data_IF_786278912416
#
_entry.id   IF_786278912416
#
_cell.length_a   1.000
_cell.length_b   1.000
_cell.length_c   1.000
_cell.angle_alpha   90.00
_cell.angle_beta   90.00
_cell.angle_gamma   90.00
#
_symmetry.space_group_name_H-M   'P 1'
#
loop_
_entity.id
_entity.type
_entity.pdbx_description
1 polymer ?
#
# COMPACT_ATOMS: atom_id res chain seq x y z
N UNK A 1 16.86 24.08 15.80
CA UNK A 1 16.21 23.26 15.19
C UNK A 1 17.54 23.45 13.89
N UNK A 2 17.87 22.28 13.77
CA UNK A 2 18.82 21.49 12.52
C UNK A 2 18.07 21.59 11.35
N UNK A 3 18.54 23.15 10.34
CA UNK A 3 17.90 22.50 9.54
C UNK A 3 18.33 21.64 8.38
N UNK A 4 19.09 20.76 8.57
CA UNK A 4 19.46 19.56 7.59
C UNK A 4 18.45 18.20 8.15
N UNK A 5 18.07 18.33 8.86
CA UNK A 5 17.40 17.12 10.20
C UNK A 5 15.91 17.31 8.93
N UNK A 6 15.09 16.97 8.47
CA UNK A 6 13.72 16.30 7.43
C UNK A 6 13.00 15.45 7.98
N UNK A 7 11.91 15.32 8.73
CA UNK A 7 11.35 14.04 9.31
C UNK A 7 10.85 13.49 7.88
N UNK A 8 10.36 12.29 7.86
CA UNK A 8 9.53 11.69 6.47
C UNK A 8 8.73 11.14 7.51
N UNK A 9 7.56 11.03 6.81
CA UNK A 9 6.41 9.53 7.40
C UNK A 9 5.57 9.37 6.45
N UNK A 10 5.61 7.67 6.69
CA UNK A 10 5.45 6.27 5.96
C UNK A 10 6.85 6.54 4.90
N UNK A 11 7.40 5.07 4.52
CA UNK A 11 8.05 4.59 4.03
C UNK A 11 7.92 3.80 2.63
N UNK A 12 6.89 3.89 2.31
CA UNK A 12 6.32 3.38 1.01
C UNK A 12 7.08 4.21 -0.20
N UNK A 13 6.98 4.03 -1.09
CA UNK A 13 8.12 4.18 -2.38
C UNK A 13 8.37 6.25 -2.50
N UNK A 14 7.29 6.91 -2.03
CA UNK A 14 7.61 7.86 -1.75
C UNK A 14 8.79 8.50 -0.63
N UNK A 15 8.38 7.95 0.24
CA UNK A 15 9.42 8.20 1.30
C UNK A 15 10.95 7.39 0.81
N UNK A 16 10.92 6.58 0.70
CA UNK A 16 12.03 5.81 0.57
C UNK A 16 12.68 6.93 -0.70
N UNK A 17 12.14 7.17 -1.62
CA UNK A 17 12.68 7.81 -2.63
C UNK A 17 13.55 9.63 -1.99
N UNK A 18 12.73 10.02 -1.35
CA UNK A 18 12.67 11.19 -0.85
C UNK A 18 13.83 11.25 0.44
N UNK A 19 13.83 9.94 1.72
CA UNK A 19 15.00 9.83 2.64
C UNK A 19 16.20 9.28 1.57
N UNK A 20 16.30 8.94 0.53
CA UNK A 20 17.81 8.27 -0.74
C UNK A 20 18.13 10.12 -1.18
N UNK A 21 17.10 10.74 -1.76
CA UNK A 21 17.80 12.28 -2.12
C UNK A 21 18.27 12.95 -1.18
N UNK A 22 17.70 12.98 -0.08
CA UNK A 22 18.10 13.85 1.04
C UNK A 22 19.56 13.65 1.32
N UNK A 23 19.50 12.29 1.64
CA UNK A 23 20.66 11.62 2.25
C UNK A 23 21.58 12.31 0.99
N UNK A 24 21.38 12.02 -0.25
CA UNK A 24 22.30 12.32 -1.16
C UNK A 24 22.45 13.95 -1.71
N UNK A 25 22.05 14.93 -1.10
CA UNK A 25 22.11 16.36 -0.62
C UNK A 25 22.75 16.66 0.59
N UNK A 26 23.58 15.78 1.47
CA UNK A 26 23.62 16.30 2.33
C UNK A 26 22.83 16.33 3.77
N UNK A 27 21.97 15.72 3.57
CA UNK A 27 20.60 16.30 4.72
C UNK A 27 20.67 14.90 5.18
N UNK A 28 20.08 15.26 6.59
CA UNK A 28 19.76 14.05 7.60
C UNK A 28 18.37 13.52 7.60
N UNK A 29 17.91 12.48 6.71
CA UNK A 29 16.28 11.90 7.29
C UNK A 29 15.76 11.60 8.51
N UNK A 30 14.98 11.78 8.97
CA UNK A 30 14.82 11.12 9.92
C UNK A 30 13.43 10.40 9.44
N UNK A 31 13.57 9.10 9.25
CA UNK A 31 12.03 8.01 8.73
C UNK A 31 11.79 7.64 9.66
N UNK A 32 9.73 8.01 9.60
CA UNK A 32 8.83 7.26 10.47
C UNK A 32 7.98 6.16 9.83
N UNK A 33 7.65 4.81 10.38
CA UNK A 33 6.78 3.99 9.56
C UNK A 33 6.14 3.04 10.25
N UNK A 34 4.79 3.46 10.32
CA UNK A 34 4.11 2.38 11.34
C UNK A 34 3.87 0.73 11.29
N UNK A 35 4.31 0.52 9.99
CA UNK A 35 4.50 -0.88 9.81
C UNK A 35 5.47 -1.79 9.45
N UNK A 36 5.62 -1.79 8.05
CA UNK A 36 6.73 -2.79 7.22
C UNK A 36 7.18 -1.27 5.96
N UNK A 37 8.22 -1.06 5.67
CA UNK A 37 9.05 -0.43 4.54
C UNK A 37 8.54 -1.05 3.61
N UNK A 38 8.43 -0.30 2.03
CA UNK A 38 7.78 -1.07 1.52
C UNK A 38 6.00 -0.26 1.14
N UNK A 39 5.16 -0.16 1.78
CA UNK A 39 3.78 0.17 2.41
C UNK A 39 2.89 -0.33 1.60
N UNK A 40 2.07 -0.29 0.44
CA UNK A 40 0.87 -0.70 -0.15
C UNK A 40 1.60 -1.62 -1.10
N UNK A 41 3.10 -1.36 -1.30
CA UNK A 41 3.78 -2.53 -2.16
C UNK A 41 3.35 -3.61 -1.76
N UNK A 42 4.15 -3.88 -0.14
CA UNK A 42 3.79 -5.23 0.58
C UNK A 42 2.62 -6.15 0.00
N UNK A 43 1.48 -5.12 -0.16
CA UNK A 43 0.33 -6.25 -0.67
C UNK A 43 -0.23 -6.32 -2.13
N UNK A 44 0.95 -5.98 -2.77
CA UNK A 44 0.83 -6.44 -4.23
C UNK A 44 1.88 -7.61 -5.03
N UNK A 45 0.84 -8.58 -5.58
CA UNK A 45 1.30 -10.09 -5.81
C UNK A 45 2.12 -9.81 -7.22
N UNK A 46 2.15 -8.52 -7.74
CA UNK A 46 3.24 -9.19 -8.77
C UNK A 46 3.30 -7.16 -9.43
N UNK A 47 4.23 -7.05 -9.68
CA UNK A 47 4.58 -5.42 -10.20
C UNK A 47 5.52 -5.45 -11.33
N UNK A 48 5.02 -5.16 -12.52
CA UNK A 48 5.07 -5.36 -14.02
C UNK A 48 5.77 -4.26 -14.82
N UNK A 49 5.04 -3.10 -13.83
CA UNK A 49 4.88 -1.84 -14.49
C UNK A 49 6.29 -0.72 -13.55
N UNK A 50 7.49 -0.74 -13.21
CA UNK A 50 8.16 -0.49 -12.69
C UNK A 50 9.81 -0.67 -13.43
N UNK A 51 10.15 0.13 -14.02
CA UNK A 51 10.57 0.72 -15.37
C UNK A 51 12.20 0.06 -14.22
N UNK A 52 12.95 -0.59 -15.05
CA UNK A 52 14.02 -1.65 -14.50
C UNK A 52 13.89 -2.57 -14.08
N UNK A 53 12.85 -2.82 -13.66
CA UNK A 53 12.31 -4.05 -12.93
C UNK A 53 11.49 -4.91 -13.82
N UNK A 54 12.06 -6.24 -14.58
CA UNK A 54 11.20 -6.83 -15.62
C UNK A 54 9.46 -7.72 -14.48
N UNK A 55 10.02 -7.97 -13.49
CA UNK A 55 8.80 -8.21 -12.45
C UNK A 55 9.28 -9.12 -11.76
N UNK A 56 8.25 -8.29 -10.17
CA UNK A 56 8.73 -8.81 -8.82
C UNK A 56 7.54 -8.58 -7.80
N UNK A 57 7.22 -9.97 -7.01
CA UNK A 57 6.45 -9.43 -6.04
C UNK A 57 6.23 -8.35 -5.02
N UNK A 58 5.38 -7.80 -4.76
CA UNK A 58 5.89 -6.33 -3.68
C UNK A 58 6.64 -6.66 -2.79
N UNK A 59 6.43 -8.10 -1.51
CA UNK A 59 7.34 -7.98 -0.98
C UNK A 59 9.24 -7.97 -1.41
N UNK A 60 9.01 -8.93 -2.37
CA UNK A 60 10.45 -8.69 -3.08
C UNK A 60 11.17 -7.42 -3.06
N UNK A 61 9.86 -6.95 -4.07
CA UNK A 61 10.59 -5.33 -3.85
C UNK A 61 10.71 -4.10 -2.91
N UNK A 62 9.92 -4.65 -2.05
CA UNK A 62 10.16 -3.86 -0.48
C UNK A 62 11.63 -4.16 -0.36
N UNK A 63 12.13 -5.37 -0.33
CA UNK A 63 13.58 -6.11 0.24
C UNK A 63 14.45 -5.06 -0.01
N UNK A 64 13.78 -4.29 -1.93
CA UNK A 64 14.94 -3.66 -2.63
C UNK A 64 15.30 -2.38 -1.92
N UNK A 65 14.20 -1.86 -1.54
CA UNK A 65 14.36 0.08 -0.51
C UNK A 65 14.80 -0.54 0.81
N UNK A 66 14.59 -1.66 1.19
CA UNK A 66 15.74 -1.98 2.56
C UNK A 66 17.25 -1.69 2.39
N UNK A 67 17.30 -2.99 1.63
CA UNK A 67 19.03 -2.64 0.70
C UNK A 67 19.66 -1.46 0.60
N UNK A 68 18.57 -0.62 -0.52
CA UNK A 68 18.94 0.57 -1.05
C UNK A 68 19.10 1.67 0.49
N UNK A 69 18.28 1.45 1.10
CA UNK A 69 18.58 2.16 2.47
C UNK A 69 19.67 2.47 3.13
N UNK A 70 19.76 0.62 4.02
CA UNK A 70 21.08 0.35 4.35
C UNK A 70 21.76 0.56 3.47
N UNK A 71 22.51 0.76 2.19
CA UNK A 71 23.65 1.50 1.55
C UNK A 71 23.64 2.78 1.50
N UNK A 72 22.84 3.39 2.05
CA UNK A 72 23.02 5.14 2.17
C UNK A 72 23.23 5.26 4.04
N UNK A 73 22.62 4.26 4.81
CA UNK A 73 22.84 4.41 6.41
C UNK A 73 21.48 5.44 6.98
N UNK A 74 20.98 4.52 6.33
CA UNK A 74 19.09 5.15 6.37
C UNK A 74 18.64 4.69 7.19
N UNK A 75 18.56 5.35 8.65
CA UNK A 75 17.76 4.47 9.72
C UNK A 75 16.01 4.32 9.66
N UNK A 76 15.14 3.74 9.38
CA UNK A 76 14.00 3.93 10.12
C UNK A 76 13.29 3.58 11.39
N UNK A 77 12.47 4.55 11.88
CA UNK A 77 12.06 4.42 13.18
C UNK A 77 10.96 3.54 13.08
N UNK A 78 10.55 2.83 13.44
CA UNK A 78 8.83 2.06 13.58
C UNK A 78 8.59 2.29 14.63
N UNK A 79 7.83 3.96 14.84
CA UNK A 79 6.85 4.61 15.00
C UNK A 79 5.57 4.60 14.32
N UNK A 80 4.39 5.00 15.12
CA UNK A 80 3.51 5.62 14.49
C UNK A 80 3.48 7.20 14.80
N UNK A 81 3.66 7.92 13.80
CA UNK A 81 3.25 9.48 13.75
C UNK A 81 2.01 9.83 13.94
N UNK A 82 1.88 10.02 15.17
CA UNK A 82 0.11 10.24 15.77
C UNK A 82 -0.44 11.96 15.54
N UNK A 83 0.54 12.92 15.42
CA UNK A 83 -0.07 14.16 15.00
C UNK A 83 1.44 14.59 14.41
N UNK A 84 1.07 16.18 14.04
CA UNK A 84 2.21 16.92 13.09
C UNK A 84 1.40 18.36 13.54
N UNK A 85 1.98 19.43 13.97
CA UNK A 85 1.30 20.26 14.56
C UNK A 85 2.66 21.44 14.05
N UNK A 86 2.30 22.72 12.96
CA UNK A 86 2.38 23.53 12.99
C UNK A 86 3.22 24.43 14.05
N UNK A 87 4.17 25.41 14.29
CA UNK A 87 4.53 25.79 15.47
C UNK A 87 4.71 27.35 14.95
N UNK A 88 4.68 28.77 15.85
CA UNK A 88 4.43 29.85 15.62
C UNK A 88 5.55 30.24 14.45
N UNK A 89 6.42 29.59 14.99
CA UNK A 89 8.29 30.02 14.82
C UNK A 89 8.53 29.45 13.05
N UNK A 90 7.37 28.82 12.14
CA UNK A 90 7.42 28.22 10.85
C UNK A 90 8.20 26.41 11.30
N UNK A 91 8.45 26.11 12.53
CA UNK A 91 8.93 24.43 12.95
C UNK A 91 7.64 23.53 12.88
N UNK A 92 8.14 22.18 13.03
CA UNK A 92 7.12 21.08 13.17
C UNK A 92 7.30 20.80 14.22
N UNK A 93 6.13 20.14 15.11
CA UNK A 93 6.04 19.21 15.97
C UNK A 93 5.23 17.90 15.62
N UNK A 94 6.55 17.07 15.62
CA UNK A 94 6.21 15.86 15.35
C UNK A 94 5.60 14.95 16.59
N UNK A 95 4.83 14.33 16.94
CA UNK A 95 4.30 13.22 18.19
C UNK A 95 4.27 11.68 17.33
N UNK A 96 4.93 11.06 18.25
CA UNK A 96 4.93 9.67 18.11
C UNK A 96 4.31 9.14 18.70
N UNK A 97 3.70 7.71 19.01
CA UNK A 97 3.31 7.06 20.21
C UNK A 97 4.39 6.52 21.57
N UNK A 98 5.39 7.34 20.72
CA UNK A 98 7.18 6.69 21.61
C UNK A 98 7.57 8.07 22.37
N UNK A 99 7.80 9.28 21.31
CA UNK A 99 8.28 10.90 21.46
C UNK A 99 7.73 11.56 20.59
N UNK A 100 8.11 13.29 21.19
CA UNK A 100 7.70 14.16 20.26
C UNK A 100 9.09 15.00 19.80
N UNK A 101 9.25 14.91 18.63
CA UNK A 101 10.62 15.71 18.42
C UNK A 101 9.92 17.12 17.18
N UNK A 102 11.47 18.47 17.02
CA UNK A 102 10.96 19.40 16.20
C UNK A 102 11.69 19.28 15.43
N UNK A 103 11.20 19.35 13.63
CA UNK A 103 11.93 19.95 12.75
C UNK A 103 11.64 20.68 12.35
N UNK A 104 12.40 21.22 11.36
CA UNK A 104 12.52 22.46 10.28
C UNK A 104 11.66 22.25 9.04
N UNK A 105 11.88 21.03 8.78
CA UNK A 105 10.65 20.35 7.64
C UNK A 105 10.19 19.07 8.00
N UNK A 106 8.81 18.77 7.43
CA UNK A 106 8.31 17.56 7.30
C UNK A 106 7.77 17.11 5.78
N UNK A 107 7.98 16.13 5.13
CA UNK A 107 7.74 15.31 4.37
C UNK A 107 6.62 14.67 5.05
N UNK A 108 5.63 14.19 4.22
CA UNK A 108 3.77 13.65 4.27
C UNK A 108 4.13 13.14 3.07
N UNK A 109 4.65 11.18 3.33
CA UNK A 109 4.80 10.16 2.63
C UNK A 109 3.55 9.16 2.92
N UNK A 110 2.25 10.02 3.33
CA UNK A 110 1.44 8.65 4.25
C UNK A 110 0.78 7.78 3.44
N UNK A 111 0.63 7.82 1.69
CA UNK A 111 -0.46 6.84 0.68
C UNK A 111 -1.54 7.32 1.10
N UNK A 112 -2.20 5.91 0.86
CA UNK A 112 -3.51 6.43 0.87
C UNK A 112 -3.87 5.44 1.84
N UNK A 113 -4.86 5.79 2.96
CA UNK A 113 -5.11 4.79 3.96
C UNK A 113 -6.58 4.06 2.90
N UNK A 114 -6.39 3.25 4.16
CA UNK A 114 -8.10 1.82 3.22
C UNK A 114 -9.39 2.92 3.74
N UNK A 115 -9.98 3.01 2.65
CA UNK A 115 -11.25 3.81 3.10
C UNK A 115 -12.03 2.55 4.24
N UNK A 116 -13.21 3.41 4.93
CA UNK A 116 -13.85 2.62 5.61
C UNK A 116 -14.65 2.05 4.74
N UNK A 117 -15.50 1.01 5.18
CA UNK A 117 -16.69 0.33 4.36
C UNK A 117 -17.76 0.89 4.31
N UNK A 118 -18.74 0.75 3.20
CA UNK A 118 -20.32 1.17 2.93
C UNK A 118 -21.01 0.59 2.22
N UNK A 119 -20.50 -1.16 3.05
CA UNK A 119 -21.95 -2.15 2.64
C UNK A 119 -22.18 -2.60 4.08
N UNK A 120 -23.19 -2.54 4.03
CA UNK A 120 -23.91 -2.68 5.47
C UNK A 120 -23.34 -4.15 6.26
N UNK A 121 -23.22 -3.80 7.13
CA UNK A 121 -23.29 -5.42 8.12
C UNK A 121 -21.02 -6.19 7.75
N UNK A 122 -21.15 -5.17 7.34
CA UNK A 122 -19.40 -5.51 6.56
C UNK A 122 -18.55 -5.79 7.68
N UNK A 123 -18.37 -4.52 9.11
CA UNK A 123 -17.91 -4.80 10.26
C UNK A 123 -17.73 -5.88 11.08
N UNK A 124 -19.56 -6.60 11.18
CA UNK A 124 -19.48 -8.10 11.37
C UNK A 124 -18.86 -9.20 11.11
N UNK A 125 -18.43 -9.35 9.63
CA UNK A 125 -18.14 -9.86 9.39
C UNK A 125 -16.37 -10.07 8.72
N UNK A 126 -16.11 -8.69 9.45
CA UNK A 126 -14.86 -9.05 9.13
C UNK A 126 -13.92 -9.71 9.90
N UNK A 127 -13.17 -10.15 9.30
CA UNK A 127 -11.80 -11.62 9.58
C UNK A 127 -13.56 -12.94 9.85
N UNK A 128 -14.73 -12.69 9.33
CA UNK A 128 -15.05 -13.66 8.99
C UNK A 128 -16.15 -14.08 7.67
N UNK A 129 -15.44 -14.35 6.90
CA UNK A 129 -15.82 -13.89 5.09
C UNK A 129 -15.66 -12.78 4.64
N UNK A 130 -15.51 -11.26 5.05
CA UNK A 130 -14.82 -10.93 4.52
C UNK A 130 -13.21 -10.10 4.60
N UNK A 131 -12.82 -10.06 3.79
CA UNK A 131 -11.09 -9.78 4.08
C UNK A 131 -10.81 -8.42 2.69
N UNK A 132 -9.60 -7.56 3.41
CA UNK A 132 -9.60 -6.40 2.00
C UNK A 132 -8.15 -6.61 1.78
N UNK A 133 -7.68 -8.26 1.45
CA UNK A 133 -6.23 -8.62 0.98
C UNK A 133 -6.06 -9.84 0.74
N UNK A 134 -6.12 -9.89 -0.90
CA UNK A 134 -6.74 -11.18 -1.14
C UNK A 134 -5.63 -11.94 -1.31
N UNK A 135 -3.93 -11.44 -1.31
CA UNK A 135 -2.90 -11.97 -1.10
C UNK A 135 -2.48 -12.07 0.18
N UNK A 136 -2.85 -11.53 1.40
CA UNK A 136 -2.84 -12.00 2.50
C UNK A 136 -3.74 -13.08 2.98
N UNK A 137 -4.87 -13.19 2.75
CA UNK A 137 -6.07 -13.95 3.28
C UNK A 137 -6.63 -15.46 2.05
N UNK A 138 -6.26 -14.86 0.51
CA UNK A 138 -6.88 -15.97 0.19
C UNK A 138 -6.62 -16.95 0.34
N UNK A 139 -5.40 -17.39 0.66
CA UNK A 139 -5.61 -18.82 1.07
C UNK A 139 -6.37 -19.66 1.91
N UNK A 140 -7.44 -19.07 2.72
CA UNK A 140 -8.02 -19.24 3.75
C UNK A 140 -9.32 -19.85 2.97
N UNK A 141 -9.34 -18.81 1.75
CA UNK A 141 -10.70 -19.18 0.59
C UNK A 141 -10.11 -20.06 -0.32
N UNK A 142 -9.70 -20.76 -0.14
CA UNK A 142 -9.09 -21.93 -1.76
C UNK A 142 -10.28 -23.30 -1.56
N UNK A 143 -10.63 -23.41 -2.91
CA UNK A 143 -12.05 -24.12 -3.15
C UNK A 143 -13.14 -23.86 -2.71
N UNK A 144 -13.46 -22.20 -2.32
CA UNK A 144 -14.99 -22.03 -2.00
C UNK A 144 -15.19 -20.76 -2.98
N UNK A 145 -16.33 -20.01 -3.31
CA UNK A 145 -16.68 -19.34 -3.95
C UNK A 145 -16.63 -17.95 -3.29
N UNK A 146 -16.13 -17.31 -4.17
CA UNK A 146 -16.11 -15.47 -3.65
C UNK A 146 -16.03 -14.52 -4.50
N UNK A 147 -17.01 -13.66 -3.63
CA UNK A 147 -16.90 -12.32 -4.69
C UNK A 147 -16.27 -10.99 -4.36
N UNK A 148 -15.62 -10.11 -5.38
CA UNK A 148 -14.49 -9.00 -5.15
C UNK A 148 -15.24 -7.99 -5.41
N UNK A 149 -15.56 -6.80 -4.76
CA UNK A 149 -16.47 -5.85 -4.70
C UNK A 149 -15.66 -4.60 -4.95
N UNK A 150 -15.67 -4.11 -6.31
CA UNK A 150 -14.89 -3.35 -7.13
C UNK A 150 -14.93 -3.35 -8.51
N UNK A 151 -14.45 -1.73 -9.16
CA UNK A 151 -13.91 -2.14 -10.74
C UNK A 151 -12.64 -1.71 -10.70
N UNK A 152 -11.87 -0.84 -10.07
CA UNK A 152 -10.30 -0.89 -10.55
C UNK A 152 -9.38 -1.86 -10.84
N UNK A 153 -8.27 -1.43 -11.17
CA UNK A 153 -7.02 -2.13 -11.43
C UNK A 153 -6.98 -3.44 -10.23
N UNK A 154 -7.04 -2.63 -9.04
CA UNK A 154 -6.17 -3.66 -8.41
C UNK A 154 -7.35 -4.78 -8.18
N UNK A 155 -8.84 -4.53 -8.23
CA UNK A 155 -9.66 -5.51 -8.13
C UNK A 155 -10.26 -6.39 -8.82
N UNK A 156 -9.52 -6.15 -10.12
CA UNK A 156 -9.12 -7.18 -11.57
C UNK A 156 -7.63 -7.79 -11.24
N UNK A 157 -7.08 -6.91 -10.43
CA UNK A 157 -5.77 -8.42 -10.10
C UNK A 157 -5.58 -8.88 -8.91
N UNK A 158 -6.41 -8.69 -7.96
CA UNK A 158 -7.12 -9.27 -6.58
C UNK A 158 -8.12 -10.25 -7.07
N UNK A 159 -8.77 -10.10 -8.03
CA UNK A 159 -9.59 -11.20 -8.69
C UNK A 159 -9.52 -12.49 -9.11
N UNK A 160 -7.95 -11.97 -10.36
CA UNK A 160 -7.23 -12.86 -10.79
C UNK A 160 -6.62 -13.84 -9.92
N UNK A 161 -5.60 -13.08 -9.19
CA UNK A 161 -5.45 -13.94 -8.42
C UNK A 161 -6.02 -14.93 -7.68
N UNK A 162 -7.30 -14.83 -7.11
CA UNK A 162 -8.14 -15.16 -6.09
C UNK A 162 -8.90 -16.18 -7.18
N UNK A 163 -8.83 -16.15 -8.59
CA UNK A 163 -9.48 -17.86 -9.64
C UNK A 163 -8.61 -18.74 -9.74
N UNK A 164 -7.45 -18.56 -9.46
CA UNK A 164 -5.91 -19.27 -9.23
C UNK A 164 -6.22 -20.30 -8.18
N UNK A 165 -6.95 -20.06 -6.92
CA UNK A 165 -7.36 -20.40 -5.68
C UNK A 165 -9.03 -20.91 -5.60
N UNK A 166 -9.39 -20.07 -5.73
CA UNK A 166 -11.05 -20.59 -5.59
C UNK A 166 -11.62 -21.37 -6.64
N UNK A 167 -12.56 -21.95 -5.92
CA UNK A 167 -13.55 -22.51 -6.88
C UNK A 167 -14.19 -21.83 -7.93
N UNK A 168 -14.66 -20.03 -7.55
CA UNK A 168 -15.03 -19.36 -8.36
C UNK A 168 -14.86 -18.03 -8.33
N UNK A 169 -14.68 -17.08 -9.08
CA UNK A 169 -14.86 -15.34 -8.26
C UNK A 169 -15.62 -14.70 -9.43
N UNK A 170 -16.69 -14.16 -8.60
CA UNK A 170 -17.55 -12.89 -8.77
C UNK A 170 -16.99 -11.68 -8.68
N UNK A 171 -16.62 -10.96 -9.73
CA UNK A 171 -16.58 -9.55 -9.35
C UNK A 171 -17.63 -8.42 -9.64
N UNK A 172 -18.23 -8.03 -8.46
CA UNK A 172 -19.34 -7.09 -8.30
C UNK A 172 -18.98 -5.58 -8.95
N UNK A 173 -19.20 -4.92 -9.55
CA UNK A 173 -19.41 -3.44 -10.13
C UNK A 173 -19.85 -2.71 -10.41
N UNK A 174 -20.42 -1.63 -9.83
CA UNK A 174 -21.69 -0.81 -9.55
C UNK A 174 -21.60 -0.04 -11.29
N UNK A 175 -20.45 -0.03 -11.70
CA UNK A 175 -20.57 0.87 -13.24
C UNK A 175 -20.39 -0.34 -14.49
N UNK A 176 -21.00 -0.02 -15.57
CA UNK A 176 -20.56 -0.68 -17.18
C UNK A 176 -19.03 -0.85 -17.37
N UNK A 177 -18.81 0.61 -17.11
CA UNK A 177 -17.32 0.88 -17.07
C UNK A 177 -16.20 0.77 -16.36
N UNK A 178 -14.93 0.24 -16.47
CA UNK A 178 -14.05 -0.14 -15.30
C UNK A 178 -12.86 1.07 -15.67
N UNK A 179 -12.78 1.34 -14.47
CA UNK A 179 -11.70 2.52 -14.28
C UNK A 179 -10.23 1.24 -14.27
N UNK A 180 -10.60 0.00 -14.37
CA UNK A 180 -9.15 -0.52 -14.73
C UNK A 180 -8.24 -0.56 -16.14
N UNK A 181 -7.07 -0.96 -15.88
CA UNK A 181 -6.25 -1.11 -16.74
C UNK A 181 -7.06 -2.17 -17.79
N UNK A 182 -6.83 -1.86 -19.64
CA UNK A 182 -7.14 -3.34 -20.03
C UNK A 182 -7.06 -4.58 -19.50
N UNK A 183 -5.17 -4.21 -19.64
CA UNK A 183 -4.62 -6.13 -19.49
C UNK A 183 -4.91 -6.56 -18.14
N UNK A 184 -5.40 -5.75 -17.16
CA UNK A 184 -5.79 -6.51 -16.11
C UNK A 184 -7.54 -6.83 -16.28
N UNK A 185 -8.01 -6.41 -16.87
CA UNK A 185 -9.44 -6.90 -17.25
C UNK A 185 -9.34 -8.39 -18.10
N UNK A 186 -8.71 -8.22 -19.63
CA UNK A 186 -8.09 -9.23 -20.07
C UNK A 186 -7.92 -10.14 -19.84
N UNK A 187 -6.93 -9.85 -18.20
CA UNK A 187 -6.66 -11.37 -17.64
C UNK A 187 -7.55 -11.85 -16.72
N UNK A 188 -8.38 -11.04 -16.35
CA UNK A 188 -9.28 -12.11 -15.44
C UNK A 188 -10.26 -12.49 -16.44
N UNK A 189 -10.97 -12.12 -17.28
CA UNK A 189 -12.01 -12.28 -18.32
C UNK A 189 -11.28 -14.07 -19.18
N UNK A 190 -9.78 -14.09 -19.25
CA UNK A 190 -9.26 -15.14 -20.17
C UNK A 190 -9.54 -16.12 -18.80
N UNK A 191 -9.73 -16.14 -17.73
CA UNK A 191 -9.78 -17.15 -16.59
C UNK A 191 -11.40 -17.48 -16.80
N UNK A 192 -11.52 -19.31 -16.62
CA UNK A 192 -12.73 -20.04 -17.05
C UNK A 192 -13.57 -20.04 -15.64
N UNK A 193 -13.43 -19.73 -14.78
CA UNK A 193 -14.28 -19.58 -12.93
C UNK A 193 -14.34 -18.12 -12.42
N UNK A 194 -14.17 -17.51 -13.95
CA UNK A 194 -14.60 -15.88 -13.36
C UNK A 194 -16.22 -15.16 -13.60
N UNK A 195 -16.69 -14.27 -13.25
CA UNK A 195 -18.23 -14.06 -14.02
C UNK A 195 -18.01 -12.35 -12.90
N UNK A 196 -18.14 -11.27 -14.24
CA UNK A 196 -18.80 -9.85 -13.69
C UNK A 196 -19.92 -9.56 -13.81
N UNK A 197 -20.23 -8.88 -12.64
CA UNK A 197 -21.91 -8.53 -12.60
C UNK A 197 -22.14 -7.27 -12.11
N UNK A 198 -22.69 -6.52 -13.02
CA UNK A 198 -22.73 -5.18 -13.59
C UNK A 198 -23.94 -4.75 -14.09
N UNK A 199 -24.53 -3.54 -13.78
CA UNK A 199 -24.42 -2.30 -13.00
C UNK A 199 -25.55 -3.25 -11.65
N UNK A 200 -24.57 -2.85 -10.04
CA UNK A 200 -25.00 -3.44 -9.79
C UNK A 200 -25.36 -2.54 -8.12
#
# INVERSE_FOLDING_TARGET
IDPKRVAIIGMGPAGVSAAIYLKRFGMEPVCFEKELIGGKVNKTEKIENYPGLPSLKGPDFALQYESQLSFFNIEVNYEEVTSVTLNEDGSFLVKTDFSEEVFAYVILAIGLGEKPYAIPGEESFKKRGISRCAICDGMFYRGKDVAVIGAGTSAFEEATYLSDICSSVSLIARRTEFRAQKAAVDQFLAKNNTKIYTPY
#
